data_IF_051634396490
#
_entry.id   IF_051634396490
#
_cell.length_a   1.000
_cell.length_b   1.000
_cell.length_c   1.000
_cell.angle_alpha   90.00
_cell.angle_beta   90.00
_cell.angle_gamma   90.00
#
_symmetry.space_group_name_H-M   'P 1'
#
loop_
_entity.id
_entity.type
_entity.pdbx_description
1 polymer ?
#
# COMPACT_ATOMS: atom_id res chain seq x y z
N UNK A 1 33.06 -4.27 -5.94
CA UNK A 1 32.38 -3.48 -5.25
C UNK A 1 31.01 -3.35 -5.90
N UNK A 2 29.98 -3.90 -5.68
CA UNK A 2 28.94 -3.89 -6.23
C UNK A 2 27.40 -3.62 -5.38
N UNK A 3 27.38 -2.15 -5.88
CA UNK A 3 26.29 -1.87 -4.28
C UNK A 3 24.60 -2.61 -5.37
N UNK A 4 24.32 -3.28 -4.75
CA UNK A 4 22.80 -3.38 -5.18
C UNK A 4 21.83 -2.68 -4.50
N UNK A 5 21.87 -1.50 -5.15
CA UNK A 5 20.69 -0.44 -5.08
C UNK A 5 19.29 -0.86 -4.84
N UNK A 6 18.62 -1.42 -4.13
CA UNK A 6 17.11 -2.27 -3.86
C UNK A 6 16.12 -0.98 -4.03
N UNK A 7 15.58 -1.00 -5.40
CA UNK A 7 14.13 -0.21 -6.14
C UNK A 7 13.28 -0.18 -4.47
N UNK A 8 13.12 0.84 -4.14
CA UNK A 8 11.92 1.34 -3.75
C UNK A 8 10.99 1.36 -4.39
N UNK A 9 10.35 0.60 -4.35
CA UNK A 9 9.09 0.36 -5.46
C UNK A 9 8.43 1.72 -5.01
N UNK A 10 8.43 2.59 -5.07
CA UNK A 10 6.97 3.97 -5.08
C UNK A 10 5.91 3.45 -5.21
N UNK A 11 5.08 3.56 -4.96
CA UNK A 11 3.69 3.25 -4.33
C UNK A 11 3.01 4.85 -4.45
N UNK A 12 3.27 4.77 -6.24
CA UNK A 12 2.36 6.09 -6.42
C UNK A 12 1.00 5.58 -6.57
N UNK A 13 0.56 6.52 -5.00
CA UNK A 13 -1.16 6.14 -5.02
C UNK A 13 -1.31 7.36 -5.93
N UNK A 14 -2.03 6.91 -7.18
CA UNK A 14 -2.34 7.84 -7.76
C UNK A 14 -3.96 8.08 -7.38
N UNK A 15 -3.88 9.33 -7.17
CA UNK A 15 -5.20 9.89 -6.40
C UNK A 15 -5.50 10.96 -7.78
N UNK A 16 -6.87 10.60 -8.12
CA UNK A 16 -6.88 11.18 -9.09
C UNK A 16 -7.54 12.66 -8.47
N UNK A 17 -6.31 13.90 -8.50
CA UNK A 17 -6.40 15.20 -9.15
C UNK A 17 -7.56 15.59 -10.03
N UNK A 18 -8.73 15.48 -9.41
CA UNK A 18 -9.99 16.34 -9.69
C UNK A 18 -9.96 17.74 -9.69
N UNK A 19 -9.04 18.33 -10.23
CA UNK A 19 -8.60 19.92 -10.99
C UNK A 19 -9.34 20.41 -12.03
N UNK A 20 -10.07 19.44 -12.57
CA UNK A 20 -11.22 20.19 -13.68
C UNK A 20 -12.16 20.33 -13.05
N UNK A 21 -12.70 21.82 -13.54
CA UNK A 21 -14.30 22.50 -12.66
C UNK A 21 -14.77 21.87 -13.57
N UNK A 22 -16.02 21.11 -12.63
CA UNK A 22 -16.75 20.46 -13.42
C UNK A 22 -18.01 21.60 -13.91
N UNK A 23 -18.06 21.42 -15.08
CA UNK A 23 -19.06 22.70 -15.50
C UNK A 23 -20.95 21.82 -14.97
N UNK A 24 -21.08 23.19 -14.63
CA UNK A 24 -22.73 22.61 -14.37
C UNK A 24 -23.36 22.23 -15.09
N UNK A 25 -24.11 21.27 -14.70
CA UNK A 25 -25.24 20.66 -15.61
C UNK A 25 -25.56 21.23 -16.50
N UNK A 26 -25.71 21.29 -18.20
CA UNK A 26 -26.59 22.19 -18.87
C UNK A 26 -27.83 21.54 -19.18
N UNK A 27 -28.73 21.69 -18.54
CA UNK A 27 -29.75 21.27 -18.59
C UNK A 27 -30.91 21.93 -20.14
N UNK A 28 -29.92 23.12 -20.29
CA UNK A 28 -30.17 23.75 -21.38
C UNK A 28 -29.45 24.33 -22.31
N UNK A 29 -28.98 23.33 -23.09
CA UNK A 29 -28.31 23.53 -24.53
C UNK A 29 -29.48 23.32 -25.39
N UNK A 30 -30.39 23.68 -25.80
CA UNK A 30 -31.26 23.66 -27.26
C UNK A 30 -30.52 24.56 -27.58
N UNK A 31 -29.85 24.84 -29.22
CA UNK A 31 -29.75 25.26 -30.13
C UNK A 31 -30.76 26.76 -30.65
N UNK A 32 -30.51 27.96 -30.30
CA UNK A 32 -31.52 29.03 -30.43
C UNK A 32 -31.20 29.41 -31.99
N UNK A 33 -31.87 28.37 -32.42
CA UNK A 33 -32.73 28.80 -33.90
C UNK A 33 -34.12 29.45 -33.60
N UNK A 34 -33.64 30.87 -33.79
CA UNK A 34 -35.21 31.47 -33.94
C UNK A 34 -36.75 30.82 -33.71
N UNK A 35 -37.16 30.56 -32.77
CA UNK A 35 -38.72 30.88 -32.11
C UNK A 35 -38.24 31.67 -30.92
N UNK A 36 -38.06 32.89 -30.53
CA UNK A 36 -38.89 33.76 -29.66
C UNK A 36 -40.50 33.56 -30.14
N UNK A 37 -41.27 32.40 -29.07
CA UNK A 37 -42.33 32.69 -28.72
C UNK A 37 -43.59 33.90 -28.77
N UNK A 38 -43.45 34.58 -30.22
CA UNK A 38 -44.35 35.62 -29.78
C UNK A 38 -45.56 34.68 -29.35
N UNK A 39 -45.95 35.15 -27.71
CA UNK A 39 -47.32 34.98 -27.13
C UNK A 39 -48.24 35.72 -27.98
N UNK A 40 -48.89 34.46 -28.78
CA UNK A 40 -50.26 35.10 -29.81
C UNK A 40 -50.50 35.96 -29.10
N UNK A 41 -51.13 37.76 -29.24
CA UNK A 41 -51.81 38.80 -28.23
C UNK A 41 -53.14 38.21 -29.14
N UNK A 42 -53.74 36.78 -29.05
CA UNK A 42 -55.26 37.17 -29.11
C UNK A 42 -55.93 38.19 -28.18
N UNK A 43 -57.04 38.65 -28.64
CA UNK A 43 -57.74 39.63 -28.09
C UNK A 43 -58.36 38.47 -27.15
N UNK A 44 -58.39 37.89 -26.01
CA UNK A 44 -58.85 37.32 -25.13
C UNK A 44 -60.00 38.10 -24.64
N UNK A 45 -61.04 37.68 -24.93
CA UNK A 45 -62.18 37.96 -24.19
C UNK A 45 -62.31 38.38 -22.55
N UNK A 46 -63.01 39.21 -21.85
CA UNK A 46 -62.73 39.57 -20.79
C UNK A 46 -62.91 38.30 -19.30
N UNK A 47 -63.35 37.25 -20.59
CA UNK A 47 -63.86 35.84 -19.43
C UNK A 47 -62.25 35.14 -19.62
N UNK A 48 -61.56 35.43 -20.33
CA UNK A 48 -59.94 34.70 -20.04
C UNK A 48 -58.91 35.08 -19.11
N UNK A 49 -58.81 36.64 -19.42
CA UNK A 49 -57.92 37.70 -18.22
C UNK A 49 -58.04 37.11 -16.81
N UNK A 50 -59.71 36.80 -16.69
CA UNK A 50 -60.34 36.10 -15.12
C UNK A 50 -59.27 34.63 -14.73
N UNK A 51 -59.90 33.81 -16.18
CA UNK A 51 -58.83 32.19 -15.49
C UNK A 51 -57.59 32.46 -15.90
N UNK A 52 -56.68 33.88 -16.12
CA UNK A 52 -55.57 33.68 -15.92
C UNK A 52 -54.79 34.30 -14.89
N UNK A 53 -55.52 35.06 -14.29
CA UNK A 53 -55.51 35.38 -12.76
C UNK A 53 -55.48 34.52 -11.59
N UNK A 54 -56.34 33.66 -12.38
CA UNK A 54 -56.71 32.26 -11.29
C UNK A 54 -55.83 31.20 -11.85
N UNK A 55 -54.98 31.05 -12.65
CA UNK A 55 -54.23 30.41 -13.44
C UNK A 55 -52.64 31.29 -12.30
N UNK A 56 -53.00 32.15 -12.36
CA UNK A 56 -51.59 32.93 -11.37
C UNK A 56 -51.30 32.66 -10.44
N UNK A 57 -52.69 32.56 -9.72
CA UNK A 57 -52.53 32.38 -8.48
C UNK A 57 -52.50 31.26 -7.70
N UNK A 58 -52.83 30.37 -8.73
CA UNK A 58 -52.51 28.74 -8.41
C UNK A 58 -50.98 28.38 -8.63
N UNK A 59 -50.52 29.13 -9.73
CA UNK A 59 -48.77 29.09 -10.23
C UNK A 59 -47.99 29.54 -9.04
N UNK A 60 -48.00 30.60 -8.57
CA UNK A 60 -47.65 31.23 -7.21
C UNK A 60 -48.16 30.48 -5.98
N UNK A 61 -49.11 29.62 -5.57
CA UNK A 61 -49.46 28.91 -5.13
C UNK A 61 -48.75 27.94 -4.61
N UNK A 62 -48.88 27.10 -5.68
CA UNK A 62 -48.03 25.60 -6.19
C UNK A 62 -46.17 26.03 -6.22
N UNK A 63 -45.68 27.15 -6.84
CA UNK A 63 -44.41 27.56 -6.06
C UNK A 63 -44.09 27.96 -5.03
N UNK A 64 -44.90 28.58 -4.34
CA UNK A 64 -44.62 28.81 -2.58
C UNK A 64 -44.29 27.66 -1.91
N UNK A 65 -45.06 26.88 -2.00
CA UNK A 65 -45.46 25.09 -2.07
C UNK A 65 -44.32 24.05 -2.07
N UNK A 66 -43.53 24.20 -3.28
CA UNK A 66 -42.34 23.59 -4.14
C UNK A 66 -41.22 24.03 -3.47
N UNK A 67 -41.52 25.58 -3.05
CA UNK A 67 -39.90 26.35 -3.00
C UNK A 67 -39.58 25.92 -1.11
N UNK A 68 -40.98 25.86 -0.06
CA UNK A 68 -41.00 25.27 0.89
C UNK A 68 -40.97 23.70 1.75
N UNK A 69 -41.16 23.23 0.78
CA UNK A 69 -40.51 21.86 0.69
C UNK A 69 -39.37 21.68 0.16
N UNK A 70 -38.50 22.34 -0.72
CA UNK A 70 -36.92 22.11 -1.16
C UNK A 70 -36.21 22.45 0.17
N UNK A 71 -36.55 23.62 0.71
CA UNK A 71 -36.56 23.98 1.71
C UNK A 71 -36.34 22.97 3.23
N UNK A 72 -37.20 22.65 2.98
CA UNK A 72 -37.10 21.39 4.36
C UNK A 72 -36.28 20.76 4.06
N UNK A 73 -36.36 19.82 2.96
CA UNK A 73 -35.51 18.85 1.82
C UNK A 73 -33.79 19.37 2.48
N UNK A 74 -33.45 20.45 1.68
CA UNK A 74 -32.26 20.90 2.08
C UNK A 74 -31.91 21.36 3.09
N UNK A 75 -32.63 21.74 4.15
CA UNK A 75 -31.93 21.34 5.25
C UNK A 75 -31.59 20.11 6.18
N UNK A 76 -32.57 19.01 5.71
CA UNK A 76 -32.16 17.92 6.22
C UNK A 76 -31.14 17.13 5.74
N UNK A 77 -31.14 17.01 4.07
CA UNK A 77 -29.51 17.09 3.66
C UNK A 77 -28.60 17.64 4.14
N UNK A 78 -28.66 18.83 4.59
CA UNK A 78 -27.53 19.20 5.19
C UNK A 78 -26.92 18.99 6.57
N UNK A 79 -28.04 18.66 7.26
CA UNK A 79 -27.60 18.31 8.51
C UNK A 79 -26.83 16.65 8.52
N UNK A 80 -27.71 16.24 7.18
CA UNK A 80 -26.98 14.38 7.27
C UNK A 80 -25.44 14.55 6.87
N UNK A 81 -25.39 15.41 5.84
CA UNK A 81 -24.13 15.85 5.42
C UNK A 81 -23.23 15.89 6.68
N UNK A 82 -23.57 17.10 7.18
CA UNK A 82 -22.92 17.24 8.68
C UNK A 82 -22.73 16.35 9.93
N UNK A 83 -23.59 15.51 9.51
CA UNK A 83 -23.11 14.16 10.74
C UNK A 83 -22.18 12.97 10.06
N UNK A 84 -22.56 13.27 8.50
CA UNK A 84 -21.38 12.63 8.26
C UNK A 84 -20.00 12.45 8.41
N UNK A 85 -19.64 14.22 8.02
CA UNK A 85 -18.31 14.90 7.81
C UNK A 85 -17.87 14.29 9.56
N UNK A 86 -18.77 14.31 10.42
CA UNK A 86 -18.22 14.17 11.96
C UNK A 86 -17.95 12.78 12.35
N UNK A 87 -18.94 12.05 11.66
CA UNK A 87 -18.59 10.34 11.54
C UNK A 87 -17.38 9.95 11.04
N UNK A 88 -17.42 11.06 9.70
CA UNK A 88 -15.90 10.29 9.11
C UNK A 88 -14.97 10.86 9.50
N UNK A 89 -14.39 12.09 10.10
CA UNK A 89 -13.51 12.63 10.72
C UNK A 89 -13.05 11.65 11.83
N UNK A 90 -14.26 11.49 13.10
CA UNK A 90 -14.11 10.46 13.74
C UNK A 90 -13.66 8.73 13.82
N UNK A 91 -13.59 8.01 12.35
CA UNK A 91 -13.51 7.08 11.77
C UNK A 91 -11.82 7.23 11.27
N UNK A 92 -11.41 8.48 10.64
CA UNK A 92 -10.18 8.76 10.09
C UNK A 92 -9.12 9.11 11.19
N UNK A 93 -9.89 9.48 12.38
CA UNK A 93 -8.52 9.42 13.47
C UNK A 93 -8.58 8.36 14.04
N UNK A 94 -9.55 7.34 14.20
CA UNK A 94 -9.57 6.34 14.82
C UNK A 94 -8.46 4.87 13.92
N UNK A 95 -8.54 5.12 12.50
CA UNK A 95 -7.78 4.59 12.05
C UNK A 95 -6.07 4.99 11.44
N UNK A 96 -6.20 6.58 11.85
CA UNK A 96 -4.80 7.22 11.76
C UNK A 96 -4.10 6.55 12.79
N UNK A 97 -5.08 6.53 14.26
CA UNK A 97 -4.42 6.24 15.79
C UNK A 97 -4.10 4.73 15.34
N UNK A 98 -4.99 3.34 15.04
CA UNK A 98 -4.51 1.86 14.93
C UNK A 98 -2.94 1.90 14.02
N UNK A 99 -3.11 2.96 12.81
CA UNK A 99 -2.01 2.66 12.01
C UNK A 99 -0.86 2.90 12.64
N UNK A 100 -0.65 4.16 13.34
CA UNK A 100 0.64 4.44 13.83
C UNK A 100 0.84 3.63 15.19
N UNK A 101 -0.06 3.13 16.10
CA UNK A 101 0.04 2.20 17.22
C UNK A 101 1.20 0.50 16.49
N UNK A 102 0.45 0.20 15.08
CA UNK A 102 0.65 -0.53 14.66
C UNK A 102 2.29 -0.64 13.58
N UNK A 103 2.75 0.58 13.52
CA UNK A 103 3.78 0.96 12.97
C UNK A 103 4.74 0.92 14.34
N UNK A 104 4.15 1.43 14.86
CA UNK A 104 5.67 1.98 16.01
C UNK A 104 5.52 0.28 16.97
N UNK A 105 4.34 -0.98 17.13
CA UNK A 105 4.60 -2.33 17.38
C UNK A 105 5.62 -3.20 16.82
N UNK A 106 5.64 -2.67 15.15
CA UNK A 106 6.69 -3.24 14.07
C UNK A 106 8.08 -2.93 14.71
N UNK A 107 7.93 -1.39 14.83
CA UNK A 107 9.52 -0.69 14.92
C UNK A 107 9.91 -1.23 16.01
N UNK A 108 9.49 -1.40 17.52
CA UNK A 108 9.82 -1.98 18.30
C UNK A 108 10.17 -3.17 18.49
N UNK A 109 9.71 -4.56 17.36
CA UNK A 109 9.73 -5.78 17.45
C UNK A 109 11.09 -5.49 16.50
N UNK A 110 11.53 -5.45 15.84
CA UNK A 110 12.65 -5.08 14.57
C UNK A 110 13.61 -5.14 16.01
N UNK A 111 13.24 -3.65 16.41
CA UNK A 111 14.61 -3.25 17.49
C UNK A 111 15.01 -4.51 18.32
N UNK A 112 13.71 -5.35 18.93
CA UNK A 112 14.12 -6.18 19.67
C UNK A 112 15.34 -7.44 19.04
N UNK A 113 14.73 -7.87 18.04
CA UNK A 113 15.10 -9.20 16.69
C UNK A 113 16.81 -8.24 16.65
N UNK A 114 17.01 -7.08 16.58
CA UNK A 114 18.08 -6.09 16.38
C UNK A 114 18.84 -6.93 17.44
N UNK A 115 18.28 -6.20 18.72
CA UNK A 115 19.46 -6.55 20.07
C UNK A 115 19.24 -7.45 20.55
N UNK A 116 18.73 -8.73 20.41
CA UNK A 116 18.78 -10.07 20.81
C UNK A 116 20.11 -10.37 19.71
N UNK A 117 20.04 -10.23 18.61
CA UNK A 117 21.36 -10.62 17.61
C UNK A 117 22.02 -10.16 18.04
N UNK A 118 22.45 -8.77 18.06
CA UNK A 118 23.45 -8.25 18.51
C UNK A 118 24.14 -8.76 19.71
N UNK A 119 23.25 -8.90 21.24
CA UNK A 119 23.56 -9.70 22.44
C UNK A 119 24.42 -11.21 21.66
N UNK A 120 23.67 -11.68 21.29
CA UNK A 120 23.90 -13.03 20.89
C UNK A 120 25.98 -12.67 20.15
N UNK A 121 25.83 -12.56 19.06
CA UNK A 121 26.97 -11.89 18.39
C UNK A 121 28.05 -11.67 19.46
N UNK A 122 27.59 -10.70 20.48
CA UNK A 122 28.56 -10.04 21.41
C UNK A 122 29.03 -11.39 22.49
N UNK A 123 28.61 -12.16 22.69
CA UNK A 123 28.35 -13.03 23.67
C UNK A 123 29.54 -14.02 22.76
N UNK A 124 28.95 -14.24 21.21
CA UNK A 124 29.96 -15.21 20.79
C UNK A 124 31.61 -14.64 20.48
N UNK A 125 31.44 -13.34 20.06
CA UNK A 125 32.79 -12.60 20.18
C UNK A 125 33.69 -13.06 21.50
N UNK A 126 32.95 -12.59 22.51
CA UNK A 126 33.12 -12.57 24.31
C UNK A 126 34.06 -14.07 24.00
N UNK A 127 33.30 -15.48 24.21
CA UNK A 127 33.56 -16.83 24.04
C UNK A 127 34.85 -16.96 23.16
N UNK A 128 34.84 -16.22 21.45
CA UNK A 128 35.64 -16.88 20.49
C UNK A 128 37.26 -15.92 21.63
N UNK A 129 37.09 -14.64 21.73
CA UNK A 129 38.66 -13.61 22.85
C UNK A 129 38.87 -15.13 23.88
N UNK A 130 38.11 -15.45 24.76
CA UNK A 130 38.37 -16.22 26.01
C UNK A 130 38.98 -17.42 25.41
N UNK A 131 38.39 -18.24 24.62
CA UNK A 131 39.24 -19.44 23.79
C UNK A 131 40.83 -19.65 22.95
N UNK A 132 40.48 -18.14 22.53
CA UNK A 132 42.31 -17.47 21.75
C UNK A 132 42.83 -17.19 23.28
N UNK A 133 42.63 -16.81 23.96
CA UNK A 133 43.67 -16.72 25.46
C UNK A 133 43.67 -17.91 25.96
N UNK A 134 43.00 -19.18 25.94
CA UNK A 134 43.03 -20.08 26.14
C UNK A 134 44.40 -21.26 25.40
N UNK A 135 43.78 -20.84 24.21
CA UNK A 135 44.77 -21.67 23.53
C UNK A 135 46.42 -20.84 23.77
N UNK A 136 46.33 -19.53 23.58
CA UNK A 136 48.08 -19.17 24.23
C UNK A 136 48.57 -19.32 25.40
N UNK A 137 47.61 -19.34 26.40
CA UNK A 137 47.46 -20.37 27.61
C UNK A 137 48.70 -21.60 27.47
N UNK A 138 48.15 -22.84 27.03
CA UNK A 138 48.59 -23.71 26.25
C UNK A 138 49.61 -24.11 25.47
N UNK A 139 50.21 -22.56 24.46
CA UNK A 139 51.07 -22.47 23.91
C UNK A 139 50.98 -23.10 22.71
N UNK A 140 49.65 -22.89 22.06
CA UNK A 140 49.07 -23.19 20.75
C UNK A 140 48.54 -21.86 20.21
N UNK A 141 49.07 -21.46 18.97
CA UNK A 141 48.80 -19.93 18.67
C UNK A 141 47.28 -20.69 17.56
N UNK A 142 46.64 -19.51 18.20
CA UNK A 142 45.25 -19.61 17.33
C UNK A 142 45.12 -18.99 16.31
N UNK A 143 44.48 -19.71 14.85
CA UNK A 143 44.25 -19.35 13.56
C UNK A 143 43.83 -18.19 13.39
N UNK A 144 44.51 -17.46 12.20
CA UNK A 144 43.79 -16.33 11.60
C UNK A 144 42.29 -16.37 11.25
N UNK A 145 41.58 -15.44 11.53
CA UNK A 145 40.51 -15.47 10.97
C UNK A 145 40.47 -15.46 9.47
N UNK A 146 41.33 -14.95 8.54
CA UNK A 146 41.50 -15.04 7.32
C UNK A 146 41.39 -16.27 6.87
N UNK A 147 42.42 -17.23 7.53
CA UNK A 147 43.11 -18.20 7.15
C UNK A 147 41.26 -19.52 7.62
N UNK A 148 40.72 -19.35 8.35
CA UNK A 148 39.50 -19.70 8.69
C UNK A 148 38.40 -19.19 7.66
N UNK A 149 38.15 -18.46 7.10
CA UNK A 149 37.40 -17.73 6.10
C UNK A 149 37.93 -18.83 4.88
N UNK A 150 39.05 -18.66 4.64
CA UNK A 150 39.63 -19.87 3.41
C UNK A 150 39.60 -21.25 3.14
N UNK A 151 39.32 -21.80 4.65
CA UNK A 151 38.89 -22.77 4.66
C UNK A 151 37.93 -23.08 4.82
N UNK A 152 36.61 -21.79 5.35
CA UNK A 152 34.93 -22.28 5.05
C UNK A 152 34.74 -21.90 3.57
N UNK A 153 35.52 -21.24 2.65
CA UNK A 153 35.57 -20.99 1.61
C UNK A 153 35.65 -22.83 0.72
N UNK A 154 37.03 -23.48 1.29
CA UNK A 154 36.66 -24.40 0.24
C UNK A 154 36.28 -25.61 0.58
N UNK A 155 36.23 -25.79 2.03
CA UNK A 155 35.46 -27.06 2.49
C UNK A 155 34.00 -26.93 2.97
N UNK A 156 33.22 -25.59 2.70
CA UNK A 156 31.67 -25.65 3.02
C UNK A 156 31.06 -24.83 1.88
N UNK A 157 31.83 -23.62 1.42
CA UNK A 157 31.26 -22.86 0.36
C UNK A 157 31.78 -23.53 -1.22
N UNK A 158 31.01 -24.87 -1.37
CA UNK A 158 31.05 -25.45 -2.54
C UNK A 158 29.60 -25.22 -3.09
N UNK A 159 29.69 -24.49 -4.33
CA UNK A 159 28.98 -23.32 -4.77
C UNK A 159 28.05 -24.66 -5.69
N UNK A 160 26.98 -25.35 -5.32
CA UNK A 160 26.51 -26.15 -5.98
C UNK A 160 24.84 -25.97 -6.11
N UNK A 161 24.65 -26.15 -7.13
CA UNK A 161 22.88 -25.90 -7.58
C UNK A 161 22.20 -27.33 -6.82
N UNK A 162 22.74 -28.05 -6.40
CA UNK A 162 22.26 -29.16 -5.36
C UNK A 162 21.99 -29.02 -3.92
N UNK A 163 22.70 -27.98 -3.28
CA UNK A 163 22.12 -27.77 -2.24
C UNK A 163 21.24 -26.84 -1.90
N UNK A 164 20.33 -25.90 -3.04
CA UNK A 164 19.55 -25.55 -3.52
C UNK A 164 18.42 -26.60 -3.45
N UNK A 165 18.18 -27.71 -3.98
CA UNK A 165 17.27 -28.76 -4.13
C UNK A 165 17.16 -29.60 -3.14
N UNK A 166 17.93 -30.37 -2.52
CA UNK A 166 18.17 -31.41 -1.53
C UNK A 166 18.02 -31.20 -0.16
N UNK A 167 18.31 -29.75 -0.06
CA UNK A 167 17.84 -28.80 1.65
C UNK A 167 19.36 -29.51 2.71
N UNK A 168 20.46 -30.37 1.79
CA UNK A 168 21.60 -31.48 3.03
C UNK A 168 22.64 -30.34 2.33
N UNK A 169 23.03 -29.98 3.47
CA UNK A 169 24.49 -29.44 3.11
C UNK A 169 25.93 -30.84 3.41
N UNK A 170 26.28 -30.51 2.41
CA UNK A 170 27.20 -31.85 2.19
C UNK A 170 28.90 -30.94 1.96
N UNK A 171 29.26 -31.80 3.21
CA UNK A 171 30.46 -30.94 3.78
C UNK A 171 31.91 -32.19 2.76
N UNK A 172 32.24 -32.06 1.72
CA UNK A 172 33.29 -32.50 0.74
C UNK A 172 34.55 -31.45 0.52
N UNK A 173 35.70 -31.98 1.30
CA UNK A 173 36.74 -31.18 0.94
C UNK A 173 37.15 -31.02 -0.52
N UNK A 174 37.42 -30.07 -1.19
CA UNK A 174 37.83 -30.22 -2.53
C UNK A 174 38.95 -31.43 -2.92
N UNK A 175 40.03 -31.56 -2.38
CA UNK A 175 40.96 -32.62 -2.21
C UNK A 175 39.87 -34.03 -2.15
N UNK A 176 39.00 -34.37 -2.08
CA UNK A 176 38.63 -35.43 -2.12
C UNK A 176 38.15 -35.93 -4.16
N UNK A 177 38.79 -37.07 -4.40
CA UNK A 177 38.36 -37.89 -5.68
C UNK A 177 36.74 -37.83 -5.82
N UNK A 178 36.23 -38.52 -4.38
CA UNK A 178 34.61 -38.48 -4.33
C UNK A 178 34.24 -36.86 -4.98
N UNK A 179 34.58 -35.90 -5.21
CA UNK A 179 33.64 -35.02 -5.31
C UNK A 179 33.11 -35.03 -7.54
N UNK A 180 34.21 -35.86 -7.82
CA UNK A 180 33.54 -36.07 -9.31
C UNK A 180 32.47 -37.07 -9.38
N UNK A 181 32.56 -38.55 -8.11
CA UNK A 181 31.64 -39.25 -8.38
C UNK A 181 30.12 -38.89 -7.94
N UNK A 182 30.02 -37.43 -7.31
CA UNK A 182 28.74 -37.30 -6.78
C UNK A 182 27.22 -36.84 -7.91
N UNK A 183 26.35 -37.63 -8.04
CA UNK A 183 26.12 -37.70 -9.46
C UNK A 183 24.81 -36.22 -9.45
N UNK A 184 24.44 -35.25 -10.65
CA UNK A 184 23.74 -34.68 -10.49
C UNK A 184 22.57 -34.90 -10.72
N UNK A 185 21.82 -34.27 -9.73
CA UNK A 185 20.67 -34.96 -9.65
C UNK A 185 19.62 -34.53 -10.73
N UNK A 186 19.91 -33.38 -11.63
CA UNK A 186 19.17 -33.44 -12.67
C UNK A 186 19.35 -34.41 -13.61
N UNK A 187 19.82 -35.32 -13.76
CA UNK A 187 20.39 -36.54 -14.39
C UNK A 187 19.21 -37.74 -14.27
N UNK A 188 18.58 -37.84 -13.17
CA UNK A 188 17.69 -38.44 -12.60
C UNK A 188 16.37 -38.02 -13.13
N UNK A 189 15.95 -36.49 -13.30
CA UNK A 189 14.74 -35.87 -13.26
C UNK A 189 14.34 -36.03 -14.33
N UNK A 190 15.00 -36.56 -15.66
CA UNK A 190 14.97 -36.12 -17.47
C UNK A 190 14.50 -38.37 -17.41
N UNK A 191 14.59 -39.16 -16.71
CA UNK A 191 14.52 -40.26 -17.12
C UNK A 191 13.39 -40.84 -16.57
N UNK A 192 12.37 -39.79 -15.83
CA UNK A 192 10.74 -40.01 -15.07
C UNK A 192 10.16 -39.80 -16.12
N UNK A 193 10.01 -39.55 -17.29
CA UNK A 193 8.82 -38.50 -17.63
C UNK A 193 8.62 -39.79 -19.31
#
# INVERSE_FOLDING_TARGET
MTVHRAAIRQFTTNVPRYNTPIPPPSYFSHDSSHHAAQIPSSKLDNRSRSLTDIAMVIAVGTLCFLAIDNYRAHHELQAQVERDRIKLAETQEFLTRQTNAARKKRELQILNERKTTKMREMKLALHVAMLRAQLQDHGIEPRSIDDCIHEYARSVKMDNSISNVSGTALWINDDNSLKGLIPNVREYEDKGR
#
